data_IF_860899575467
#
_entry.id   IF_860899575467
#
_cell.length_a   1.000
_cell.length_b   1.000
_cell.length_c   1.000
_cell.angle_alpha   90.00
_cell.angle_beta   90.00
_cell.angle_gamma   90.00
#
_symmetry.space_group_name_H-M   'P 1'
#
loop_
_entity.id
_entity.type
_entity.pdbx_description
1 polymer ?
#
# COMPACT_ATOMS: atom_id res chain seq x y z
N UNK A 1 16.80 -0.13 10.70
CA UNK A 1 15.40 -0.32 11.37
C UNK A 1 14.45 0.77 12.22
N UNK A 2 14.96 1.15 13.09
CA UNK A 2 13.98 1.89 13.83
C UNK A 2 13.70 3.04 13.21
N UNK A 3 14.37 3.98 11.76
CA UNK A 3 13.52 4.84 11.23
C UNK A 3 12.37 4.68 10.43
N UNK A 4 12.71 3.25 9.26
CA UNK A 4 11.84 2.78 8.10
C UNK A 4 11.06 1.83 8.86
N UNK A 5 11.46 1.52 9.70
CA UNK A 5 10.04 0.32 10.31
C UNK A 5 9.56 0.65 11.96
N UNK A 6 10.27 1.13 12.55
CA UNK A 6 9.68 1.75 13.80
C UNK A 6 8.83 2.60 13.82
N UNK A 7 9.60 3.67 13.52
CA UNK A 7 8.67 5.02 13.11
C UNK A 7 7.29 5.18 12.24
N UNK A 8 7.68 3.97 11.52
CA UNK A 8 6.40 3.93 10.34
C UNK A 8 5.25 3.15 11.55
N UNK A 9 5.65 2.28 11.67
CA UNK A 9 4.62 1.76 12.85
C UNK A 9 4.12 2.44 14.04
N UNK A 10 4.85 3.40 14.43
CA UNK A 10 4.34 4.24 15.71
C UNK A 10 3.28 5.37 14.74
N UNK A 11 3.94 5.96 13.53
CA UNK A 11 3.56 7.02 13.39
C UNK A 11 1.70 6.70 12.09
N UNK A 12 1.85 5.28 11.69
CA UNK A 12 0.77 4.77 11.43
C UNK A 12 -0.38 4.13 12.50
N UNK A 13 0.34 3.94 13.94
CA UNK A 13 -0.69 3.87 15.47
C UNK A 13 -0.97 5.20 15.10
N UNK A 14 -0.61 6.41 15.37
CA UNK A 14 -0.86 7.68 15.62
C UNK A 14 -1.82 7.89 14.56
N UNK A 15 -1.90 7.99 13.59
CA UNK A 15 -2.92 7.95 12.76
C UNK A 15 -3.93 7.46 12.35
N UNK A 16 -3.87 6.29 12.71
CA UNK A 16 -5.21 6.09 13.20
C UNK A 16 -5.96 5.98 14.36
N UNK A 17 -5.44 6.67 15.59
CA UNK A 17 -5.66 7.43 16.23
C UNK A 17 -6.30 8.75 16.07
N UNK A 18 -5.52 9.79 15.40
CA UNK A 18 -6.29 11.28 15.07
C UNK A 18 -6.93 11.36 14.35
N UNK A 19 -6.16 10.86 13.07
CA UNK A 19 -7.10 10.87 12.22
C UNK A 19 -8.76 11.36 11.87
N UNK A 20 -9.17 10.36 12.90
CA UNK A 20 -10.87 10.09 13.00
C UNK A 20 -11.36 11.18 14.01
N UNK A 21 -10.12 11.96 15.13
CA UNK A 21 -10.56 12.84 15.52
C UNK A 21 -10.67 14.57 15.09
N UNK A 22 -9.50 14.42 14.23
CA UNK A 22 -9.37 15.62 13.45
C UNK A 22 -10.83 16.72 13.08
N UNK A 23 -11.16 17.61 13.60
CA UNK A 23 -12.15 18.34 13.42
C UNK A 23 -12.27 18.39 11.97
N UNK A 24 -13.99 18.10 11.11
CA UNK A 24 -14.49 18.43 10.14
C UNK A 24 -13.41 17.48 8.76
N UNK A 25 -13.28 16.26 9.38
CA UNK A 25 -12.31 15.10 8.49
C UNK A 25 -14.02 14.34 8.97
N UNK A 26 -13.76 13.91 7.62
CA UNK A 26 -14.65 12.56 7.22
C UNK A 26 -14.64 11.27 6.71
N UNK A 27 -15.03 10.38 7.10
CA UNK A 27 -14.68 8.55 6.88
C UNK A 27 -14.32 9.07 5.13
N UNK A 28 -13.50 8.19 4.60
CA UNK A 28 -12.91 7.96 2.95
C UNK A 28 -14.19 7.19 2.79
N UNK A 29 -14.17 7.27 1.43
CA UNK A 29 -15.24 6.74 0.37
C UNK A 29 -14.76 6.48 -0.69
N UNK A 30 -15.09 5.41 -1.79
CA UNK A 30 -14.72 5.18 -3.06
C UNK A 30 -16.10 6.12 -3.70
N UNK A 31 -16.95 6.19 -3.66
CA UNK A 31 -18.10 7.54 -3.81
C UNK A 31 -18.07 8.58 -3.72
N UNK A 32 -16.98 9.22 -3.20
CA UNK A 32 -16.32 10.57 -3.19
C UNK A 32 -16.07 11.65 -4.12
N UNK A 33 -16.49 12.57 -4.17
CA UNK A 33 -16.49 13.75 -5.13
C UNK A 33 -15.55 14.91 -4.29
N UNK A 34 -14.38 14.71 -5.16
CA UNK A 34 -13.12 15.95 -4.81
C UNK A 34 -13.04 16.87 -4.83
N UNK A 35 -12.98 17.92 -3.59
CA UNK A 35 -13.56 19.42 -4.20
C UNK A 35 -14.85 19.74 -3.77
N UNK A 36 -15.84 18.63 -3.60
CA UNK A 36 -16.99 19.17 -2.61
C UNK A 36 -17.09 18.78 -1.48
N UNK A 37 -16.63 17.49 -0.93
CA UNK A 37 -17.22 17.01 -0.14
C UNK A 37 -15.73 17.22 1.61
N UNK A 38 -16.58 17.01 2.52
CA UNK A 38 -15.42 17.43 3.54
C UNK A 38 -14.08 16.41 3.06
N UNK A 39 -12.46 16.81 4.21
CA UNK A 39 -11.70 16.52 3.95
C UNK A 39 -11.51 14.95 4.75
N UNK A 40 -10.92 14.08 3.49
CA UNK A 40 -11.11 12.80 4.23
C UNK A 40 -9.55 12.62 5.55
N UNK A 41 -9.51 11.27 5.42
CA UNK A 41 -8.80 10.95 6.45
C UNK A 41 -7.69 9.96 5.56
N UNK A 42 -6.21 10.00 5.29
CA UNK A 42 -5.32 9.85 4.29
C UNK A 42 -4.20 9.08 5.16
N UNK A 43 -3.81 8.28 5.39
CA UNK A 43 -2.43 7.86 5.48
C UNK A 43 -1.90 7.57 4.13
N UNK A 44 -0.69 7.80 3.88
CA UNK A 44 -0.13 7.77 2.66
C UNK A 44 1.56 7.63 2.95
N UNK A 45 1.67 6.08 2.57
CA UNK A 45 3.41 5.64 2.84
C UNK A 45 4.34 5.49 1.92
N UNK A 46 5.59 5.74 2.16
CA UNK A 46 6.21 6.04 1.61
C UNK A 46 7.26 4.82 1.53
N UNK A 47 7.34 4.06 0.34
CA UNK A 47 7.26 2.85 0.48
C UNK A 47 9.21 2.95 -0.63
N UNK A 48 9.76 2.24 -1.44
CA UNK A 48 10.52 2.11 -2.42
C UNK A 48 10.67 0.86 -3.39
N UNK A 49 11.30 1.17 -4.44
CA UNK A 49 11.55 -0.14 -5.58
C UNK A 49 11.97 -1.16 -4.49
N UNK A 50 12.93 -0.57 -3.41
CA UNK A 50 13.40 -1.75 -2.35
C UNK A 50 12.65 -2.42 -1.63
N UNK A 51 11.13 -2.22 -1.93
CA UNK A 51 10.06 -2.66 -1.18
C UNK A 51 9.75 -4.43 -2.00
N UNK A 52 9.90 -4.01 -3.15
CA UNK A 52 9.12 -5.12 -4.91
C UNK A 52 10.76 -5.94 -4.80
N UNK A 53 11.65 -5.11 -4.95
CA UNK A 53 12.78 -5.50 -5.61
C UNK A 53 14.17 -6.01 -4.30
N UNK A 54 14.58 -6.56 -4.98
CA UNK A 54 16.26 -6.86 -3.11
C UNK A 54 17.19 -5.22 -4.19
N UNK A 55 17.82 -5.22 -3.18
CA UNK A 55 18.98 -4.30 -3.26
C UNK A 55 20.32 -4.80 -2.40
N UNK A 56 20.96 -5.85 -3.40
CA UNK A 56 22.09 -6.82 -2.94
C UNK A 56 23.06 -6.31 -2.00
N UNK A 57 23.34 -4.88 -2.31
CA UNK A 57 24.05 -4.14 -1.45
C UNK A 57 23.21 -3.42 -0.12
N UNK A 58 22.18 -3.31 -0.15
CA UNK A 58 21.61 -2.49 1.26
C UNK A 58 20.69 -3.44 1.95
N UNK A 59 20.95 -4.49 2.18
CA UNK A 59 19.93 -5.96 3.00
C UNK A 59 18.93 -5.40 3.87
N UNK A 60 19.65 -4.36 4.93
CA UNK A 60 19.10 -3.67 6.02
C UNK A 60 18.08 -2.74 5.46
N UNK A 61 17.80 -1.79 4.80
CA UNK A 61 17.19 -1.05 3.94
C UNK A 61 16.34 -1.60 3.12
N UNK A 62 16.47 -2.51 2.78
CA UNK A 62 15.59 -3.63 1.82
C UNK A 62 14.73 -4.66 2.78
N UNK A 63 15.01 -5.31 3.81
CA UNK A 63 14.40 -5.25 4.78
C UNK A 63 13.42 -4.34 5.68
N UNK A 64 14.07 -3.48 5.70
CA UNK A 64 13.16 -2.28 6.51
C UNK A 64 11.79 -1.68 5.37
N UNK A 65 12.25 -1.81 4.14
CA UNK A 65 11.24 -0.96 3.09
C UNK A 65 10.09 -2.24 2.55
N UNK A 66 10.14 -3.14 2.66
CA UNK A 66 9.74 -4.93 2.67
C UNK A 66 8.72 -4.47 3.62
N UNK A 67 9.19 -4.20 5.43
CA UNK A 67 8.39 -3.88 6.12
C UNK A 67 7.53 -2.79 5.82
N UNK A 68 7.27 -1.84 5.14
CA UNK A 68 6.64 -0.61 4.82
C UNK A 68 5.29 -1.78 3.53
N UNK A 69 6.24 -2.40 2.73
CA UNK A 69 4.87 -3.48 1.84
C UNK A 69 3.93 -4.03 2.65
N UNK A 70 4.50 -4.73 3.68
CA UNK A 70 3.57 -5.53 4.46
C UNK A 70 2.97 -5.01 4.90
N UNK A 71 2.59 -4.02 5.93
CA UNK A 71 2.07 -2.83 6.15
C UNK A 71 1.02 -2.56 6.08
N UNK A 72 1.21 -2.68 4.46
CA UNK A 72 0.32 -1.57 3.72
C UNK A 72 -0.15 -2.68 2.88
N UNK A 73 -0.10 -4.14 1.98
CA UNK A 73 -0.78 -5.06 2.03
C UNK A 73 -1.80 -5.63 3.32
N UNK A 74 -1.24 -5.42 4.46
CA UNK A 74 -2.22 -5.75 5.68
C UNK A 74 -3.07 -4.37 5.75
N UNK A 75 -2.79 -3.48 5.73
CA UNK A 75 -3.90 -2.06 6.28
C UNK A 75 -5.24 -1.95 4.85
N UNK A 76 -4.73 -2.16 3.49
CA UNK A 76 -5.40 -1.75 2.42
C UNK A 76 -6.70 -2.69 2.29
N UNK A 77 -6.37 -3.51 2.88
CA UNK A 77 -8.01 -4.80 3.22
C UNK A 77 -8.85 -4.19 3.88
N UNK A 78 -8.16 -3.15 5.22
CA UNK A 78 -9.03 -3.35 6.07
C UNK A 78 -9.31 -1.60 6.95
N UNK A 79 -8.27 -1.06 6.07
CA UNK A 79 -8.33 0.48 6.84
C UNK A 79 -9.46 1.32 6.51
N UNK A 80 -10.40 0.86 5.17
CA UNK A 80 -11.80 1.92 4.92
C UNK A 80 -12.38 1.30 6.16
N UNK A 81 -12.85 -0.10 7.14
CA UNK A 81 -13.62 0.01 7.87
C UNK A 81 -13.59 1.09 8.82
N UNK A 82 -12.14 1.53 9.20
CA UNK A 82 -11.85 2.25 9.99
C UNK A 82 -11.77 3.92 9.70
N UNK A 83 -12.58 3.95 8.38
CA UNK A 83 -12.68 5.26 7.49
C UNK A 83 -11.51 6.06 7.69
N UNK A 84 -9.92 5.25 7.06
CA UNK A 84 -8.96 6.01 6.75
C UNK A 84 -8.49 5.17 5.52
N UNK A 85 -8.19 5.67 4.85
CA UNK A 85 -8.06 5.31 3.27
C UNK A 85 -6.21 5.01 3.52
N UNK A 86 -5.78 4.39 3.10
CA UNK A 86 -4.43 3.80 2.91
C UNK A 86 -4.12 3.98 1.51
N UNK A 87 -2.67 4.65 1.12
CA UNK A 87 -2.39 4.70 0.23
C UNK A 87 -0.85 4.43 -0.16
N UNK A 88 0.30 4.25 -0.96
CA UNK A 88 1.84 4.04 -0.58
C UNK A 88 2.21 4.38 -2.27
N UNK A 89 3.31 4.92 -2.11
CA UNK A 89 4.42 5.54 -2.99
C UNK A 89 5.99 4.54 -3.06
N UNK A 90 6.29 4.15 -4.27
CA UNK A 90 7.26 2.92 -4.20
C UNK A 90 8.38 4.02 -5.23
N UNK A 91 9.30 4.96 -4.85
CA UNK A 91 10.45 5.39 -5.67
C UNK A 91 11.15 4.65 -6.06
N UNK A 92 11.83 4.52 -7.49
CA UNK A 92 12.77 3.93 -7.75
C UNK A 92 14.29 5.38 -7.30
N UNK A 93 15.22 4.94 -7.76
CA UNK A 93 16.38 5.65 -7.69
C UNK A 93 16.07 7.25 -8.20
N UNK A 94 15.57 8.00 -7.12
CA UNK A 94 15.40 9.63 -7.87
C UNK A 94 16.35 10.58 -7.90
N UNK A 95 16.35 11.34 -8.70
CA UNK A 95 17.65 12.22 -8.46
C UNK A 95 17.74 13.19 -7.19
N UNK A 96 17.86 12.94 -5.96
CA UNK A 96 17.71 13.65 -4.33
C UNK A 96 19.04 13.37 -4.17
N UNK A 97 19.49 13.91 -3.10
CA UNK A 97 21.09 13.98 -2.03
C UNK A 97 21.44 12.87 -1.30
N UNK A 98 19.82 11.73 -1.56
CA UNK A 98 20.28 10.52 -0.91
C UNK A 98 21.20 9.39 -1.61
N UNK A 99 20.96 10.09 -2.83
CA UNK A 99 21.56 8.83 -4.04
C UNK A 99 23.36 9.87 -3.89
N UNK A 100 24.15 8.65 -3.89
CA UNK A 100 25.77 8.93 -3.25
C UNK A 100 26.31 9.07 -4.77
N UNK A 101 27.58 10.02 -4.73
CA UNK A 101 28.23 9.90 -5.61
C UNK A 101 28.72 8.53 -6.48
N UNK A 102 29.07 7.29 -5.57
CA UNK A 102 29.41 6.18 -6.23
C UNK A 102 27.88 5.31 -6.53
N UNK A 103 27.11 5.47 -5.84
CA UNK A 103 25.80 5.68 -6.31
C UNK A 103 25.13 5.78 -7.32
N UNK A 104 25.46 7.24 -7.91
CA UNK A 104 25.07 7.85 -9.38
C UNK A 104 26.27 7.26 -10.38
N UNK A 105 27.57 7.08 -10.02
CA UNK A 105 28.47 6.60 -10.79
C UNK A 105 27.85 4.76 -11.15
N UNK A 106 27.36 4.10 -10.15
CA UNK A 106 26.97 3.14 -10.32
C UNK A 106 25.66 2.80 -11.59
N UNK A 107 24.51 3.83 -11.26
CA UNK A 107 23.43 4.15 -12.13
C UNK A 107 24.01 4.60 -13.15
N UNK A 108 25.11 5.07 -13.60
CA UNK A 108 25.37 5.72 -14.93
C UNK A 108 24.83 4.93 -15.98
N UNK A 109 24.26 5.77 -17.00
CA UNK A 109 23.48 5.18 -18.01
C UNK A 109 21.91 4.42 -17.73
N UNK A 110 22.00 4.16 -16.40
CA UNK A 110 20.55 3.95 -16.07
C UNK A 110 19.66 5.24 -16.19
N UNK A 111 18.68 5.05 -16.02
CA UNK A 111 17.64 6.50 -16.34
C UNK A 111 17.00 6.66 -14.96
N UNK A 112 17.07 7.97 -14.35
CA UNK A 112 16.76 8.44 -12.65
C UNK A 112 15.26 9.14 -13.23
N UNK A 113 15.01 8.67 -11.81
CA UNK A 113 13.30 9.09 -11.98
C UNK A 113 13.55 10.65 -11.12
N UNK A 114 12.93 11.47 -11.53
CA UNK A 114 12.12 12.70 -11.00
C UNK A 114 11.80 12.68 -9.72
N UNK A 115 12.05 13.80 -8.63
CA UNK A 115 10.93 14.53 -8.28
C UNK A 115 10.16 15.12 -8.08
N UNK A 116 9.76 15.51 -9.33
CA UNK A 116 8.46 16.51 -9.87
C UNK A 116 7.73 14.96 -9.94
N UNK A 117 7.90 14.10 -10.65
CA UNK A 117 6.92 12.83 -11.06
C UNK A 117 6.56 12.41 -9.63
N UNK A 118 7.57 12.14 -8.64
CA UNK A 118 6.74 11.71 -6.89
C UNK A 118 6.02 12.55 -6.43
N UNK A 119 6.40 13.83 -6.69
CA UNK A 119 5.57 14.83 -6.20
C UNK A 119 4.25 14.86 -6.58
N UNK A 120 4.15 14.55 -7.88
CA UNK A 120 2.88 14.85 -8.82
C UNK A 120 2.03 13.84 -8.50
N UNK A 121 2.72 12.34 -8.41
CA UNK A 121 2.46 10.99 -7.82
C UNK A 121 1.52 11.03 -6.35
N UNK A 122 2.27 12.01 -5.61
CA UNK A 122 1.62 12.06 -4.47
C UNK A 122 0.60 13.14 -4.18
N UNK A 123 0.60 14.41 -5.13
CA UNK A 123 -0.72 14.98 -5.16
C UNK A 123 -1.59 14.65 -5.31
N UNK A 124 -1.54 13.70 -6.60
CA UNK A 124 -2.91 12.57 -6.70
C UNK A 124 -3.24 11.82 -5.96
N UNK A 125 -2.55 10.84 -5.34
CA UNK A 125 -3.13 10.61 -3.72
C UNK A 125 -3.65 11.10 -2.96
N UNK A 126 -3.23 12.75 -2.45
CA UNK A 126 -3.74 13.54 -1.55
C UNK A 126 -5.22 13.96 -1.72
N UNK A 127 -4.86 14.50 -3.10
CA UNK A 127 -6.01 15.15 -3.93
C UNK A 127 -7.71 14.89 -3.97
N UNK A 128 -7.18 13.13 -4.55
CA UNK A 128 -8.06 12.18 -4.81
C UNK A 128 -8.47 11.60 -4.13
N UNK A 129 -9.57 12.03 -3.32
CA UNK A 129 -10.36 11.05 -2.12
C UNK A 129 -11.07 9.60 -3.08
N UNK A 130 -10.92 9.99 -3.93
CA UNK A 130 -11.40 8.26 -4.60
C UNK A 130 -10.15 7.06 -4.58
N UNK A 131 -8.95 7.60 -4.73
CA UNK A 131 -7.88 6.45 -4.21
C UNK A 131 -7.96 6.18 -3.21
N UNK A 132 -8.49 4.65 -3.02
CA UNK A 132 -8.22 4.13 -1.47
C UNK A 132 -7.35 2.43 -1.95
N UNK A 133 -6.38 2.36 -1.82
CA UNK A 133 -6.02 1.03 -1.06
C UNK A 133 -4.86 1.22 -2.20
N UNK A 134 -4.44 1.95 -3.45
CA UNK A 134 -3.27 2.14 -4.62
C UNK A 134 -2.06 2.04 -4.04
N UNK A 135 -1.13 1.50 -4.61
CA UNK A 135 0.30 1.90 -4.60
C UNK A 135 0.84 2.07 -5.98
N UNK A 136 1.86 3.49 -5.95
CA UNK A 136 2.59 3.65 -7.23
C UNK A 136 3.99 3.19 -6.78
N UNK A 137 4.58 2.58 -8.04
CA UNK A 137 6.51 3.26 -8.03
C UNK A 137 6.67 4.12 -9.44
N UNK A 138 7.49 4.73 -8.94
CA UNK A 138 7.89 5.97 -9.77
C UNK A 138 9.22 6.28 -9.81
N UNK A 139 9.56 5.96 -10.98
CA UNK A 139 11.18 5.88 -11.61
C UNK A 139 11.16 6.88 -13.35
N UNK A 140 11.99 6.54 -13.61
CA UNK A 140 12.18 7.40 -14.73
C UNK A 140 10.58 7.22 -15.88
N UNK A 141 11.17 8.27 -16.82
CA UNK A 141 9.60 8.30 -17.58
C UNK A 141 10.24 7.52 -18.75
N UNK A 142 9.17 6.29 -19.48
CA UNK A 142 9.31 4.88 -20.15
C UNK A 142 8.22 5.11 -20.92
N UNK A 143 8.30 5.39 -22.29
CA UNK A 143 7.58 4.98 -23.82
C UNK A 143 7.27 3.54 -23.39
N UNK A 144 5.80 3.73 -23.08
CA UNK A 144 4.69 2.40 -22.77
C UNK A 144 3.33 2.38 -23.85
N UNK A 145 3.26 1.28 -24.58
CA UNK A 145 2.10 0.67 -25.16
C UNK A 145 0.99 0.10 -24.25
N UNK A 146 -0.38 0.14 -24.17
CA UNK A 146 -1.13 -1.16 -23.73
C UNK A 146 -1.25 -1.50 -25.14
N UNK A 147 -1.11 -2.80 -24.57
CA UNK A 147 -2.02 -3.86 -25.35
C UNK A 147 -3.09 -4.40 -25.37
N UNK A 148 -3.77 -5.24 -26.18
CA UNK A 148 -5.16 -5.32 -25.90
C UNK A 148 -5.48 -6.09 -25.20
N UNK A 149 -4.41 -7.12 -24.27
CA UNK A 149 -4.80 -7.74 -22.97
C UNK A 149 -4.71 -7.42 -21.50
N UNK A 150 -4.70 -5.73 -22.34
CA UNK A 150 -4.18 -4.73 -20.83
C UNK A 150 -2.88 -4.61 -20.35
N UNK A 151 -2.46 -5.45 -21.08
CA UNK A 151 -0.54 -5.37 -20.63
C UNK A 151 -0.09 -4.45 -20.78
N UNK A 152 1.02 -3.91 -20.72
CA UNK A 152 2.08 -2.50 -20.61
C UNK A 152 3.20 -2.90 -21.31
N UNK A 153 3.74 -2.85 -22.29
CA UNK A 153 4.79 -3.02 -23.47
C UNK A 153 5.95 -2.08 -23.42
N UNK A 154 6.75 -1.93 -22.91
CA UNK A 154 8.03 -1.14 -23.55
C UNK A 154 8.27 -0.83 -25.04
N UNK A 155 8.09 0.54 -25.33
CA UNK A 155 8.15 0.56 -26.71
C UNK A 155 9.31 1.57 -26.85
N UNK A 156 9.82 2.17 -27.95
CA UNK A 156 10.68 3.19 -28.58
C UNK A 156 9.88 4.42 -28.54
N UNK A 157 10.40 5.91 -28.62
CA UNK A 157 9.93 7.18 -28.41
C UNK A 157 9.67 7.38 -29.55
N UNK A 158 7.98 8.07 -29.50
CA UNK A 158 7.26 8.33 -30.94
C UNK A 158 6.99 7.36 -31.47
N UNK A 159 6.85 5.68 -31.39
CA UNK A 159 5.55 4.88 -31.13
C UNK A 159 4.37 5.66 -31.62
N UNK A 160 3.64 5.72 -32.53
CA UNK A 160 1.87 5.87 -32.28
C UNK A 160 1.34 5.25 -31.70
N UNK A 161 0.62 6.04 -30.89
CA UNK A 161 -0.30 5.49 -29.79
C UNK A 161 0.56 4.98 -28.01
N UNK A 162 1.78 5.30 -28.12
CA UNK A 162 2.40 5.22 -26.91
C UNK A 162 2.13 5.96 -25.90
N UNK A 163 2.28 6.03 -24.84
CA UNK A 163 2.21 7.07 -23.97
C UNK A 163 3.79 6.81 -22.88
N UNK A 164 4.41 8.35 -22.83
CA UNK A 164 5.18 8.41 -21.90
C UNK A 164 4.75 8.48 -19.79
N UNK A 165 5.25 7.15 -19.63
CA UNK A 165 4.73 6.89 -18.23
C UNK A 165 5.99 6.58 -17.20
N UNK A 166 5.52 7.50 -15.87
CA UNK A 166 6.71 7.09 -14.87
C UNK A 166 6.32 6.05 -14.33
N UNK A 167 5.46 5.79 -13.80
CA UNK A 167 4.32 5.23 -12.88
C UNK A 167 3.84 3.56 -13.49
N UNK A 168 4.13 2.53 -12.48
CA UNK A 168 3.45 1.14 -12.54
C UNK A 168 3.10 1.21 -11.13
N UNK A 169 1.95 0.38 -10.97
CA UNK A 169 0.85 -0.24 -9.62
C UNK A 169 1.68 -1.53 -9.59
N UNK A 170 2.34 -1.50 -8.59
CA UNK A 170 3.19 -2.70 -8.31
C UNK A 170 1.95 -4.02 -7.98
N UNK A 171 0.99 -3.05 -7.36
CA UNK A 171 -0.30 -4.29 -6.39
C UNK A 171 -1.76 -4.09 -6.93
N UNK A 172 -1.73 -4.17 -7.99
CA UNK A 172 -2.49 -4.16 -9.00
C UNK A 172 -3.36 -5.50 -9.20
N UNK A 173 -2.58 -6.67 -8.52
CA UNK A 173 -3.10 -7.63 -9.08
C UNK A 173 -3.24 -8.96 -7.65
N UNK A 174 -2.63 -7.65 -6.20
CA UNK A 174 -2.53 -8.10 -4.79
C UNK A 174 -4.23 -8.44 -4.73
N UNK A 175 -5.13 -8.02 -5.18
CA UNK A 175 -6.75 -8.31 -4.61
C UNK A 175 -7.37 -9.62 -5.26
N UNK A 176 -6.70 -10.03 -5.81
CA UNK A 176 -7.03 -11.51 -6.25
C UNK A 176 -6.51 -12.47 -5.53
N UNK A 177 -5.21 -11.99 -4.83
CA UNK A 177 -4.69 -13.08 -3.72
C UNK A 177 -5.26 -12.95 -2.76
N UNK A 178 -5.60 -11.56 -1.81
CA UNK A 178 -6.17 -11.04 -1.03
C UNK A 178 -7.52 -12.23 -0.98
N UNK A 179 -8.38 -11.73 -2.21
CA UNK A 179 -9.66 -12.10 -1.91
C UNK A 179 -9.81 -13.75 -2.01
N UNK A 180 -8.89 -14.47 -2.60
CA UNK A 180 -8.96 -15.39 -2.74
C UNK A 180 -8.32 -16.07 -1.32
N UNK A 181 -7.28 -15.35 -0.82
CA UNK A 181 -6.98 -15.85 0.89
C UNK A 181 -7.99 -15.95 1.82
N UNK A 182 -8.93 -14.19 1.76
CA UNK A 182 -10.56 -14.44 2.26
C UNK A 182 -11.45 -15.34 1.85
N UNK A 183 -11.71 -15.59 0.64
CA UNK A 183 -12.62 -16.52 0.70
C UNK A 183 -12.51 -17.89 0.99
N UNK A 184 -10.45 -18.64 1.21
CA UNK A 184 -10.78 -19.95 1.76
C UNK A 184 -11.06 -19.67 3.40
N UNK A 185 -10.60 -18.67 3.69
CA UNK A 185 -10.71 -18.77 5.27
C UNK A 185 -12.19 -19.05 5.56
N UNK A 186 -12.93 -18.09 4.90
CA UNK A 186 -14.59 -18.08 5.17
C UNK A 186 -15.31 -19.63 5.15
N UNK A 187 -14.56 -20.00 3.94
CA UNK A 187 -14.98 -21.54 3.35
C UNK A 187 -14.85 -22.35 4.57
N UNK A 188 -13.37 -22.29 4.94
CA UNK A 188 -12.55 -23.38 6.67
C UNK A 188 -13.66 -23.11 7.36
N UNK A 189 -14.25 -21.78 8.02
CA UNK A 189 -15.00 -21.25 8.57
C UNK A 189 -16.50 -21.40 9.32
N UNK A 190 -17.15 -21.52 7.57
CA UNK A 190 -17.90 -22.18 7.35
C UNK A 190 -18.08 -23.26 7.42
N UNK A 191 -17.22 -24.57 7.02
CA UNK A 191 -17.15 -25.54 7.02
C UNK A 191 -16.97 -25.94 8.42
N UNK A 192 -16.26 -25.42 9.23
CA UNK A 192 -16.45 -26.00 10.63
C UNK A 192 -17.48 -25.73 11.60
N UNK A 193 -17.99 -24.30 11.68
CA UNK A 193 -19.10 -23.95 12.09
C UNK A 193 -20.17 -25.11 11.65
N UNK A 194 -20.59 -25.15 10.09
CA UNK A 194 -21.38 -26.47 9.82
C UNK A 194 -21.10 -27.54 10.63
N UNK A 195 -19.91 -28.14 10.67
CA UNK A 195 -19.47 -29.46 11.35
C UNK A 195 -19.36 -29.48 12.40
N UNK A 196 -19.58 -28.39 13.54
CA UNK A 196 -19.36 -28.06 15.04
C UNK A 196 -20.92 -27.34 15.89
N UNK A 197 -21.32 -26.92 14.71
CA UNK A 197 -22.92 -26.25 15.06
C UNK A 197 -22.84 -25.31 15.94
N UNK A 198 -24.06 -24.58 16.15
CA UNK A 198 -24.14 -23.67 16.91
C UNK A 198 -24.58 -23.70 18.69
N UNK A 199 -23.88 -25.23 19.28
CA UNK A 199 -23.41 -25.96 20.48
C UNK A 199 -22.40 -25.28 20.49
N UNK A 200 -21.41 -26.02 19.71
CA UNK A 200 -19.47 -25.87 19.90
C UNK A 200 -19.33 -24.13 19.75
N UNK A 201 -19.91 -23.47 19.12
CA UNK A 201 -19.83 -22.04 18.45
C UNK A 201 -20.29 -21.19 20.08
N UNK A 202 -21.10 -21.46 20.63
CA UNK A 202 -21.65 -21.21 21.89
C UNK A 202 -20.76 -21.63 23.28
N UNK A 203 -20.66 -22.61 23.55
CA UNK A 203 -18.98 -23.09 23.97
C UNK A 203 -17.48 -21.94 23.70
N UNK A 204 -17.22 -22.37 22.51
CA UNK A 204 -16.21 -21.49 22.14
C UNK A 204 -16.37 -19.97 22.90
N UNK A 205 -17.19 -19.20 22.54
CA UNK A 205 -18.01 -17.77 23.30
C UNK A 205 -17.49 -18.05 24.36
N UNK A 206 -18.17 -18.82 24.97
CA UNK A 206 -18.55 -18.47 26.77
C UNK A 206 -17.27 -19.06 27.45
N UNK A 207 -16.36 -19.99 26.40
CA UNK A 207 -15.16 -19.99 26.59
C UNK A 207 -13.59 -18.91 26.70
N UNK A 208 -14.04 -18.23 25.53
CA UNK A 208 -13.44 -16.87 25.01
C UNK A 208 -13.53 -16.05 26.17
N UNK A 209 -14.88 -15.76 26.62
CA UNK A 209 -15.62 -14.54 27.94
C UNK A 209 -15.00 -15.25 28.78
N UNK A 210 -14.63 -16.39 29.46
CA UNK A 210 -14.53 -16.93 30.97
C UNK A 210 -12.73 -16.68 30.86
N UNK A 211 -12.10 -16.65 30.39
CA UNK A 211 -10.61 -16.54 29.61
C UNK A 211 -10.60 -14.97 30.19
N UNK A 212 -11.38 -14.09 29.12
CA UNK A 212 -11.16 -12.72 28.87
C UNK A 212 -11.08 -11.85 30.71
N UNK A 213 -12.21 -12.60 31.23
CA UNK A 213 -12.49 -11.99 32.13
C UNK A 213 -11.04 -13.08 33.88
N UNK A 214 -10.25 -13.44 32.99
CA UNK A 214 -9.47 -14.35 33.91
C UNK A 214 -9.76 -15.18 35.23
N UNK A 215 -11.33 -16.06 34.86
CA UNK A 215 -11.38 -16.81 35.57
C UNK A 215 -10.64 -18.49 34.94
N UNK A 216 -9.63 -18.48 34.91
CA UNK A 216 -8.47 -19.80 35.30
C UNK A 216 -7.28 -19.67 35.22
N UNK A 217 -7.25 -20.12 36.47
CA UNK A 217 -5.75 -20.91 36.59
C UNK A 217 -5.55 -22.08 35.62
#
# INVERSE_FOLDING_TARGET
MDVNCTGLLYTTHLAYYWLPRNPGSGACSMDSQPGKQSRDRHLLLLGSMASLAPIPAQPQYGAAKHAVLGLFRSLRASSHVQGVRINMLCPYFIDTPIVTGPARLLLAGGAMGKVEDVVDAATRFVADSRVLGRALVIGPKVTVKQRDDGQWELVEKATPGSTETALWEPCADDWEEVDAFDRNIVKVLNAVQAARGWAGWATDVVKAIVYTLGWRR
#
